data_IF_684894394294
#
_entry.id   IF_684894394294
#
_cell.length_a   1.000
_cell.length_b   1.000
_cell.length_c   1.000
_cell.angle_alpha   90.00
_cell.angle_beta   90.00
_cell.angle_gamma   90.00
#
_symmetry.space_group_name_H-M   'P 1'
#
loop_
_entity.id
_entity.type
_entity.pdbx_description
1 polymer ?
#
# COMPACT_ATOMS: atom_id res chain seq x y z
N UNK A 1 -1.80 26.99 -9.93
CA UNK A 1 -0.56 26.08 -8.98
C UNK A 1 -1.26 24.94 -7.86
N UNK A 2 -2.10 24.56 -7.26
CA UNK A 2 -2.20 23.02 -6.89
C UNK A 2 -2.69 22.41 -7.99
N UNK A 3 -3.69 22.82 -9.11
CA UNK A 3 -3.69 22.37 -10.01
C UNK A 3 -2.62 21.45 -10.77
N UNK A 4 -2.05 22.45 -11.23
CA UNK A 4 -0.56 22.21 -12.04
C UNK A 4 0.49 21.28 -11.29
N UNK A 5 0.75 21.10 -10.43
CA UNK A 5 1.35 20.08 -9.74
C UNK A 5 0.48 18.71 -9.57
N UNK A 6 -0.45 18.97 -9.33
CA UNK A 6 -1.27 17.53 -9.21
C UNK A 6 -2.10 17.08 -10.18
N UNK A 7 -2.95 17.62 -11.26
CA UNK A 7 -2.95 17.79 -12.63
C UNK A 7 -2.75 16.08 -13.04
N UNK A 8 -1.52 15.61 -13.32
CA UNK A 8 -0.86 14.59 -13.72
C UNK A 8 -0.78 13.03 -12.96
N UNK A 9 -0.83 13.72 -11.43
CA UNK A 9 -1.19 12.76 -10.66
C UNK A 9 -2.84 12.49 -10.59
N UNK A 10 -3.87 13.29 -11.23
CA UNK A 10 -4.77 12.89 -11.00
C UNK A 10 -6.00 12.25 -11.88
N UNK A 11 -4.84 12.70 -13.44
CA UNK A 11 -5.24 12.01 -14.45
C UNK A 11 -4.28 10.45 -14.25
N UNK A 12 -3.54 10.22 -13.87
CA UNK A 12 -2.93 9.38 -13.63
C UNK A 12 -3.43 7.81 -13.03
N UNK A 13 -4.15 8.23 -11.93
CA UNK A 13 -5.17 7.55 -11.33
C UNK A 13 -6.58 7.65 -11.69
N UNK A 14 -7.23 8.03 -12.71
CA UNK A 14 -8.22 7.97 -13.18
C UNK A 14 -7.92 7.14 -14.15
N UNK A 15 -6.99 7.51 -15.21
CA UNK A 15 -6.57 6.15 -15.91
C UNK A 15 -6.37 5.27 -15.73
N UNK A 16 -6.50 4.45 -14.62
CA UNK A 16 -5.62 3.65 -13.82
C UNK A 16 -3.97 3.03 -14.60
N UNK A 17 -2.88 3.96 -14.94
CA UNK A 17 -1.90 3.79 -15.46
C UNK A 17 -0.88 3.39 -15.06
N UNK A 18 -1.12 3.12 -13.48
CA UNK A 18 -0.45 2.24 -12.35
C UNK A 18 -0.99 0.99 -11.85
N UNK A 19 -0.72 0.12 -11.29
CA UNK A 19 -0.87 -0.83 -10.85
C UNK A 19 -1.44 -1.28 -9.51
N UNK A 20 -1.24 0.59 -8.87
CA UNK A 20 -1.88 0.81 -8.01
C UNK A 20 -1.77 1.99 -7.40
N UNK A 21 -2.50 2.92 -6.48
CA UNK A 21 -2.62 4.17 -6.28
C UNK A 21 -0.84 4.72 -5.04
N UNK A 22 -1.09 3.92 -4.82
CA UNK A 22 0.68 3.89 -3.77
C UNK A 22 1.82 4.19 -5.24
N UNK A 23 2.12 3.22 -5.99
CA UNK A 23 2.81 3.33 -7.47
C UNK A 23 2.69 4.66 -7.89
N UNK A 24 1.47 4.95 -7.94
CA UNK A 24 1.29 6.65 -8.52
C UNK A 24 2.22 7.32 -7.62
N UNK A 25 1.59 7.11 -6.79
CA UNK A 25 2.26 8.35 -5.30
C UNK A 25 3.80 7.99 -5.37
N UNK A 26 4.08 6.72 -5.76
CA UNK A 26 5.52 6.78 -5.91
C UNK A 26 6.54 7.37 -6.99
N UNK A 27 5.45 7.82 -8.18
CA UNK A 27 5.94 8.31 -9.28
C UNK A 27 5.88 9.70 -8.90
N UNK A 28 5.20 10.29 -8.78
CA UNK A 28 4.69 11.59 -8.79
C UNK A 28 5.04 12.34 -7.48
N UNK A 29 6.06 11.90 -6.48
CA UNK A 29 6.51 12.39 -5.26
C UNK A 29 6.71 13.59 -5.40
N UNK A 30 7.28 13.91 -6.00
CA UNK A 30 7.91 15.50 -6.45
C UNK A 30 7.00 16.21 -6.87
N UNK A 31 6.06 16.13 -7.42
CA UNK A 31 5.05 16.84 -7.70
C UNK A 31 4.02 16.99 -6.39
N UNK A 32 3.99 16.14 -5.38
CA UNK A 32 3.22 16.16 -4.27
C UNK A 32 3.96 16.86 -3.11
N UNK A 33 5.41 16.91 -3.17
CA UNK A 33 6.07 17.56 -2.60
C UNK A 33 6.14 19.28 -2.79
N UNK A 34 5.80 19.42 -3.79
CA UNK A 34 6.01 20.78 -4.84
C UNK A 34 4.59 21.59 -4.18
N UNK A 35 3.64 20.73 -4.29
CA UNK A 35 2.29 20.98 -4.13
C UNK A 35 2.37 21.43 -2.24
N UNK A 36 2.92 20.58 -1.41
CA UNK A 36 2.83 20.43 -0.11
C UNK A 36 3.88 21.21 0.28
N UNK A 37 4.52 22.54 -0.46
CA UNK A 37 5.28 23.39 -0.31
C UNK A 37 4.55 24.79 -0.07
N UNK A 38 3.44 24.63 -0.51
CA UNK A 38 2.19 25.51 -0.91
C UNK A 38 0.76 25.82 -0.40
N UNK A 39 0.74 24.37 0.01
CA UNK A 39 -0.77 23.92 0.57
C UNK A 39 -0.83 22.76 1.51
N UNK A 40 -1.91 23.08 2.02
CA UNK A 40 -1.94 22.10 3.84
C UNK A 40 -1.92 20.69 3.18
N UNK A 41 -2.35 19.31 4.08
CA UNK A 41 -2.15 18.24 3.05
C UNK A 41 -3.87 17.55 3.24
N UNK A 42 -4.85 18.74 3.93
CA UNK A 42 -6.38 18.51 3.81
C UNK A 42 -6.44 19.48 2.71
N UNK A 43 -6.25 20.03 2.14
CA UNK A 43 -6.54 20.83 0.39
C UNK A 43 -5.82 19.72 -0.69
N UNK A 44 -4.45 19.17 -0.46
CA UNK A 44 -3.99 18.60 -1.39
C UNK A 44 -4.79 17.27 -1.52
N UNK A 45 -5.74 16.42 -0.13
CA UNK A 45 -6.42 15.50 -0.16
C UNK A 45 -7.54 15.56 -0.72
N UNK A 46 -8.21 16.45 -0.29
CA UNK A 46 -9.83 16.77 -0.81
C UNK A 46 -9.50 17.14 -2.64
N UNK A 47 -8.40 17.90 -3.02
CA UNK A 47 -8.47 18.31 -4.41
C UNK A 47 -7.96 16.34 -5.15
N UNK A 48 -7.64 15.74 -4.25
CA UNK A 48 -7.24 14.50 -5.27
C UNK A 48 -8.52 13.91 -5.44
N UNK A 49 -9.28 13.50 -4.06
CA UNK A 49 -10.07 12.98 -3.94
C UNK A 49 -11.28 13.44 -5.13
N UNK A 50 -11.67 14.73 -4.87
CA UNK A 50 -12.39 15.38 -5.66
C UNK A 50 -12.27 15.48 -7.10
N UNK A 51 -11.03 15.00 -7.46
CA UNK A 51 -10.95 15.16 -9.26
C UNK A 51 -10.72 13.34 -9.14
N UNK A 52 -10.78 12.27 -8.65
CA UNK A 52 -10.29 10.96 -8.26
C UNK A 52 -11.29 10.69 -8.43
N UNK A 53 -12.50 10.86 -7.64
CA UNK A 53 -13.92 10.12 -7.31
C UNK A 53 -13.35 9.05 -5.93
N UNK A 54 -12.47 9.53 -5.42
CA UNK A 54 -11.95 8.49 -4.26
C UNK A 54 -12.09 9.22 -3.28
N UNK A 55 -12.22 8.66 -1.77
CA UNK A 55 -12.45 8.78 -0.61
C UNK A 55 -11.54 7.90 0.27
N UNK A 56 -10.72 8.92 -0.05
CA UNK A 56 -8.89 8.32 0.95
C UNK A 56 -8.80 9.50 2.04
N UNK A 57 -8.40 8.92 3.02
CA UNK A 57 -8.42 9.71 3.88
C UNK A 57 -7.06 10.58 3.89
N UNK A 58 -7.13 11.63 4.84
CA UNK A 58 -5.16 12.40 4.74
C UNK A 58 -4.48 11.91 5.07
N UNK A 59 -4.56 10.43 6.46
CA UNK A 59 -3.58 9.94 6.52
C UNK A 59 -3.06 9.48 6.21
N UNK A 60 -4.42 8.53 5.81
CA UNK A 60 -3.90 7.52 4.19
C UNK A 60 -2.41 8.23 3.03
N UNK A 61 -2.77 9.11 2.57
CA UNK A 61 -2.63 10.02 1.89
C UNK A 61 -0.71 10.58 2.18
N UNK A 62 -0.92 10.93 3.74
CA UNK A 62 0.44 11.24 4.31
C UNK A 62 1.19 9.65 4.75
N UNK A 63 0.55 9.05 4.81
CA UNK A 63 1.59 7.40 4.83
C UNK A 63 2.01 7.02 3.26
N UNK A 64 1.28 7.34 2.68
CA UNK A 64 1.68 6.92 0.53
C UNK A 64 3.02 7.61 0.73
N UNK A 65 2.78 9.00 1.13
CA UNK A 65 3.73 9.92 0.77
C UNK A 65 4.80 9.80 1.36
N UNK A 66 4.98 9.37 2.64
CA UNK A 66 5.93 9.04 3.65
C UNK A 66 6.34 7.88 2.93
N UNK A 67 5.74 6.41 2.71
CA UNK A 67 6.61 5.87 1.70
C UNK A 67 7.39 5.86 0.37
N UNK A 68 6.64 6.65 -0.07
CA UNK A 68 7.15 6.66 -1.17
C UNK A 68 8.55 8.06 -1.12
N UNK A 69 9.07 8.68 0.17
CA UNK A 69 10.37 9.06 0.03
C UNK A 69 11.29 8.36 0.12
N UNK A 70 10.79 7.37 1.24
CA UNK A 70 11.72 6.00 1.44
C UNK A 70 12.25 5.34 0.91
N UNK A 71 11.63 5.17 -0.35
CA UNK A 71 11.55 4.63 -1.75
C UNK A 71 13.01 5.06 -2.28
N UNK A 72 12.51 6.48 -2.67
CA UNK A 72 13.00 7.59 -3.13
C UNK A 72 14.32 7.41 -2.83
N UNK A 73 14.65 7.78 -1.50
CA UNK A 73 15.82 7.91 -0.54
C UNK A 73 16.66 6.70 -0.54
N UNK A 74 16.14 5.47 -0.74
CA UNK A 74 16.82 3.99 -0.54
C UNK A 74 17.61 3.88 -2.18
N UNK A 75 16.28 4.36 -3.36
CA UNK A 75 17.18 4.33 -4.45
C UNK A 75 18.34 5.14 -5.01
N UNK A 76 18.66 6.39 -4.10
CA UNK A 76 19.66 7.10 -3.87
C UNK A 76 20.81 6.68 -3.75
N UNK A 77 20.73 5.49 -2.74
CA UNK A 77 22.02 4.68 -2.17
C UNK A 77 22.02 4.00 -2.94
N UNK A 78 23.18 4.22 -3.51
CA UNK A 78 24.05 2.73 -4.80
C UNK A 78 24.06 1.64 -3.80
N UNK A 79 23.84 0.23 -4.47
CA UNK A 79 23.19 -0.88 -3.72
C UNK A 79 24.95 -1.17 -3.18
N UNK A 80 24.87 -1.22 -2.27
CA UNK A 80 26.40 -1.91 -1.18
C UNK A 80 26.18 -3.07 -0.72
N UNK A 81 26.57 -3.88 -1.68
CA UNK A 81 26.25 -5.51 -1.01
C UNK A 81 25.99 -6.14 0.31
N UNK A 82 24.43 -5.58 0.70
CA UNK A 82 24.49 -6.24 2.11
C UNK A 82 23.47 -7.70 1.38
N UNK A 83 24.33 -8.16 1.89
CA UNK A 83 23.88 -9.79 1.81
C UNK A 83 22.85 -9.93 3.13
N UNK A 84 21.65 -11.13 2.46
CA UNK A 84 20.83 -11.54 3.82
C UNK A 84 21.12 -11.27 5.61
N UNK A 85 20.32 -10.52 6.06
CA UNK A 85 19.63 -10.79 7.27
C UNK A 85 18.27 -10.35 7.35
N UNK A 86 17.64 -11.15 7.94
CA UNK A 86 16.55 -11.20 8.44
C UNK A 86 16.27 -11.08 9.86
N UNK A 87 15.14 -10.43 10.02
CA UNK A 87 15.37 -10.15 11.52
C UNK A 87 15.77 -9.72 12.70
N UNK A 88 15.25 -8.24 13.16
CA UNK A 88 16.07 -8.30 14.34
C UNK A 88 14.28 -7.42 15.16
N UNK A 89 13.55 -8.25 15.25
CA UNK A 89 12.44 -8.28 16.66
C UNK A 89 12.61 -9.12 17.47
N UNK A 90 12.99 -8.65 19.03
CA UNK A 90 13.10 -8.96 20.10
C UNK A 90 12.75 -10.28 20.40
N UNK A 91 13.34 -11.35 21.01
CA UNK A 91 13.24 -12.24 21.74
C UNK A 91 12.31 -12.52 22.64
N UNK A 92 10.84 -13.25 23.44
CA UNK A 92 11.42 -13.48 24.49
C UNK A 92 10.45 -15.22 24.52
N UNK A 93 10.61 -16.06 24.87
CA UNK A 93 10.09 -17.15 26.12
C UNK A 93 9.24 -18.02 24.42
N UNK A 94 9.31 -19.13 24.09
CA UNK A 94 9.57 -20.19 24.75
C UNK A 94 9.55 -22.11 24.04
N UNK A 95 10.22 -23.07 24.63
CA UNK A 95 11.09 -24.13 23.87
C UNK A 95 9.73 -24.62 23.15
N UNK A 96 10.09 -25.31 22.25
CA UNK A 96 9.22 -25.56 21.10
C UNK A 96 10.22 -26.84 19.81
N UNK A 97 10.55 -27.99 20.30
CA UNK A 97 11.08 -28.57 19.73
C UNK A 97 10.37 -29.47 18.43
N UNK A 98 10.86 -29.68 17.18
CA UNK A 98 10.10 -30.55 15.55
C UNK A 98 9.93 -29.67 14.88
N UNK A 99 10.38 -29.77 13.49
CA UNK A 99 11.22 -30.57 12.81
C UNK A 99 11.10 -30.39 11.62
N UNK A 100 11.94 -30.51 10.94
CA UNK A 100 11.93 -30.83 9.29
C UNK A 100 11.14 -31.80 8.76
N UNK A 101 9.95 -30.88 8.03
CA UNK A 101 9.64 -31.29 7.01
C UNK A 101 9.40 -30.80 5.51
N UNK A 102 10.17 -31.25 4.38
CA UNK A 102 10.69 -31.09 2.93
C UNK A 102 9.67 -31.42 2.56
N UNK A 103 8.60 -30.33 1.95
CA UNK A 103 7.65 -30.54 0.96
C UNK A 103 7.09 -29.87 0.09
N UNK A 104 7.36 -30.25 -1.35
CA UNK A 104 6.90 -29.46 -2.34
C UNK A 104 5.53 -28.88 -2.70
N UNK A 105 5.62 -27.73 -3.21
CA UNK A 105 4.21 -26.70 -3.74
C UNK A 105 3.30 -27.65 -4.69
N UNK A 106 1.95 -27.44 -4.51
CA UNK A 106 0.65 -27.79 -4.85
C UNK A 106 0.00 -26.85 -5.60
N UNK A 107 -0.11 -26.61 -6.92
CA UNK A 107 -0.36 -25.87 -7.48
C UNK A 107 -2.28 -26.15 -7.48
N UNK A 108 -3.33 -24.85 -7.47
CA UNK A 108 -4.28 -25.48 -8.73
C UNK A 108 -5.64 -25.79 -7.92
N UNK A 109 -6.51 -24.78 -7.72
CA UNK A 109 -7.75 -25.14 -7.70
C UNK A 109 -8.67 -25.72 -7.01
N UNK A 110 -9.56 -24.76 -6.23
CA UNK A 110 -10.79 -25.42 -5.86
C UNK A 110 -11.67 -23.73 -5.84
N UNK A 111 -13.11 -24.07 -6.53
CA UNK A 111 -14.10 -22.90 -6.07
C UNK A 111 -14.57 -23.33 -4.73
N UNK A 112 -14.56 -22.19 -3.53
CA UNK A 112 -15.32 -22.10 -2.37
C UNK A 112 -16.72 -22.08 -2.89
N UNK A 113 -17.39 -23.28 -2.45
CA UNK A 113 -18.95 -22.91 -2.59
C UNK A 113 -19.46 -21.73 -1.61
N UNK A 114 -20.09 -20.89 -1.82
CA UNK A 114 -21.05 -19.67 -1.01
C UNK A 114 -21.85 -20.44 0.02
N UNK A 115 -22.40 -21.49 -0.30
CA UNK A 115 -23.98 -21.87 0.18
C UNK A 115 -23.92 -22.37 1.61
N UNK A 116 -22.95 -22.53 1.99
CA UNK A 116 -22.52 -23.22 3.51
C UNK A 116 -22.04 -21.84 5.05
N UNK A 117 -22.59 -20.90 3.96
CA UNK A 117 -22.14 -19.55 4.96
C UNK A 117 -23.44 -19.32 5.15
N UNK A 118 -24.76 -19.60 4.82
CA UNK A 118 -25.85 -18.70 5.16
C UNK A 118 -26.82 -19.64 5.29
N UNK A 119 -26.48 -20.82 5.73
CA UNK A 119 -26.75 -21.48 7.02
C UNK A 119 -26.34 -21.14 8.38
N UNK A 120 -25.48 -21.09 8.76
CA UNK A 120 -24.87 -20.82 9.87
C UNK A 120 -25.13 -19.32 10.38
N UNK A 121 -26.17 -18.74 9.46
CA UNK A 121 -26.23 -16.80 9.90
C UNK A 121 -27.82 -17.53 10.41
N UNK A 122 -28.60 -18.08 9.84
CA UNK A 122 -30.50 -18.03 10.49
C UNK A 122 -30.47 -18.91 11.70
N UNK A 123 -29.37 -19.85 12.18
CA UNK A 123 -29.77 -20.17 13.17
C UNK A 123 -29.22 -19.53 14.39
N UNK A 124 -28.31 -18.39 14.15
CA UNK A 124 -28.53 -17.48 15.41
C UNK A 124 -29.20 -16.86 15.97
N UNK A 125 -30.11 -16.10 15.08
CA UNK A 125 -31.33 -15.45 15.12
C UNK A 125 -32.75 -15.93 15.22
N UNK A 126 -33.20 -17.72 15.43
CA UNK A 126 -34.41 -18.06 15.62
C UNK A 126 -34.30 -18.40 16.80
#
# INVERSE_FOLDING_TARGET
>A
MLSENLKDLCNSINEEKFKSKQACFNYFIDSINAAKKLHTWEEITDFINENTGSNVTVDTYRYMAKKARSIKKGMSKKPENVDTDRTAIRSNTNKGIFGKVNEKPKSFGELHDAEADLKKFEDKYK
#
